data_IF_120758529333
#
_entry.id   IF_120758529333
#
_cell.length_a   1.000
_cell.length_b   1.000
_cell.length_c   1.000
_cell.angle_alpha   90.00
_cell.angle_beta   90.00
_cell.angle_gamma   90.00
#
_symmetry.space_group_name_H-M   'P 1'
#
loop_
_entity.id
_entity.type
_entity.pdbx_description
1 polymer ?
#
# COMPACT_ATOMS: atom_id res chain seq x y z
N UNK A 1 7.54 -11.63 26.64
CA UNK A 1 8.30 -10.59 26.45
C UNK A 1 8.82 -9.64 25.70
N UNK A 2 8.99 -8.32 26.26
CA UNK A 2 9.11 -6.70 25.44
C UNK A 2 10.27 -6.52 24.43
N UNK A 3 9.66 -5.85 23.70
CA UNK A 3 10.61 -5.84 22.23
C UNK A 3 11.77 -4.70 22.51
N UNK A 4 13.34 -5.04 22.90
CA UNK A 4 14.42 -4.51 23.05
C UNK A 4 14.30 -3.70 22.20
N UNK A 5 14.18 -2.27 22.80
CA UNK A 5 14.79 -1.20 22.14
C UNK A 5 16.20 -0.86 21.42
N UNK A 6 16.61 -0.56 20.62
CA UNK A 6 18.02 -0.90 20.42
C UNK A 6 18.45 1.17 20.07
N UNK A 7 20.07 1.15 20.35
CA UNK A 7 20.34 3.50 20.20
C UNK A 7 21.07 2.84 18.77
N UNK A 8 20.31 3.86 18.29
CA UNK A 8 21.07 4.19 16.53
C UNK A 8 22.61 4.21 16.53
N UNK A 9 23.23 4.44 18.01
CA UNK A 9 24.72 4.61 17.93
C UNK A 9 24.96 3.20 17.57
N UNK A 10 24.85 2.14 18.48
CA UNK A 10 25.13 0.71 18.36
C UNK A 10 24.76 0.12 17.10
N UNK A 11 23.61 0.36 16.63
CA UNK A 11 23.15 0.05 15.19
C UNK A 11 24.12 0.34 14.15
N UNK A 12 24.27 2.05 14.45
CA UNK A 12 25.47 2.30 13.26
C UNK A 12 26.78 1.36 13.68
N UNK A 13 27.33 1.64 14.65
CA UNK A 13 28.61 0.90 14.57
C UNK A 13 28.58 -0.80 14.27
N UNK A 14 27.27 -1.32 14.08
CA UNK A 14 26.70 -3.13 13.82
C UNK A 14 25.85 -2.72 12.99
N UNK A 15 26.63 -2.03 11.73
CA UNK A 15 25.26 -1.98 10.89
C UNK A 15 25.03 -3.15 9.73
N UNK A 16 25.94 -3.75 9.31
CA UNK A 16 25.43 -5.07 8.72
C UNK A 16 25.35 -6.69 9.65
N UNK A 17 25.79 -6.54 10.95
CA UNK A 17 24.81 -7.82 12.42
C UNK A 17 23.76 -7.44 12.05
N UNK A 18 23.28 -5.80 12.22
CA UNK A 18 21.79 -5.64 12.60
C UNK A 18 20.84 -5.79 11.69
N UNK A 19 21.20 -5.21 9.88
CA UNK A 19 20.61 -5.42 9.18
C UNK A 19 20.41 -7.34 8.90
N UNK A 20 21.67 -7.99 8.89
CA UNK A 20 21.49 -9.52 8.88
C UNK A 20 20.33 -9.89 9.77
N UNK A 21 20.34 -9.58 11.19
CA UNK A 21 19.01 -10.32 12.18
C UNK A 21 18.44 -9.34 11.96
N UNK A 22 17.27 -8.08 11.13
CA UNK A 22 16.51 -8.03 11.01
C UNK A 22 15.50 -8.82 9.82
N UNK A 23 16.68 -9.13 8.83
CA UNK A 23 16.24 -9.70 7.50
C UNK A 23 15.52 -10.97 7.72
N UNK A 24 17.13 -11.89 8.77
CA UNK A 24 17.14 -13.10 9.39
C UNK A 24 15.99 -13.99 9.98
N UNK A 25 15.69 -12.94 11.76
CA UNK A 25 14.91 -13.01 12.71
C UNK A 25 13.77 -12.54 12.94
N UNK A 26 14.14 -11.31 12.89
CA UNK A 26 12.85 -10.28 13.78
C UNK A 26 12.90 -8.74 13.48
N UNK A 27 11.91 -8.22 13.16
CA UNK A 27 11.79 -6.54 13.19
C UNK A 27 12.63 -5.66 14.39
N UNK A 28 13.09 -4.76 14.54
CA UNK A 28 13.58 -3.74 15.55
C UNK A 28 13.03 -2.46 15.58
N UNK A 29 13.12 -2.38 16.81
CA UNK A 29 12.98 -0.77 16.92
C UNK A 29 14.04 -0.18 17.56
N UNK A 30 15.05 1.09 16.94
CA UNK A 30 15.95 1.57 17.45
C UNK A 30 15.70 3.14 16.90
N UNK A 31 15.99 3.51 18.98
CA UNK A 31 15.87 4.87 19.66
C UNK A 31 17.19 5.67 18.74
N UNK A 32 16.51 7.35 18.74
CA UNK A 32 17.28 8.03 17.83
C UNK A 32 16.76 9.39 19.12
N UNK A 33 17.30 9.82 20.09
CA UNK A 33 17.32 10.88 20.87
C UNK A 33 15.50 10.34 21.57
N UNK A 34 14.88 11.63 21.26
CA UNK A 34 13.24 11.17 21.50
C UNK A 34 12.34 10.15 20.64
N UNK A 35 13.05 10.28 19.62
CA UNK A 35 12.41 9.50 18.42
C UNK A 35 12.48 8.26 18.33
N UNK A 36 11.66 7.03 17.94
CA UNK A 36 11.57 5.99 17.62
C UNK A 36 11.38 5.23 15.89
N UNK A 37 12.13 4.28 16.11
CA UNK A 37 11.95 4.41 14.47
C UNK A 37 11.88 2.40 14.15
N UNK A 38 11.04 1.76 13.38
CA UNK A 38 10.82 0.33 13.39
C UNK A 38 11.68 0.11 12.17
N UNK A 39 11.98 -1.09 11.71
CA UNK A 39 13.02 -1.68 10.77
C UNK A 39 12.32 -2.89 10.74
N UNK A 40 11.67 -3.33 9.57
CA UNK A 40 11.31 -4.29 9.48
C UNK A 40 11.88 -5.10 7.85
N UNK A 41 11.81 -6.49 7.53
CA UNK A 41 12.38 -6.66 6.06
C UNK A 41 11.08 -7.04 5.47
N UNK A 42 11.60 -6.99 3.95
CA UNK A 42 10.35 -7.01 2.94
C UNK A 42 9.52 -7.53 3.16
N UNK A 43 9.97 -9.03 3.56
CA UNK A 43 8.49 -10.38 4.35
C UNK A 43 8.34 -10.27 5.24
N UNK A 44 8.39 -9.34 6.46
CA UNK A 44 7.68 -9.04 7.49
C UNK A 44 6.55 -7.87 7.28
N UNK A 45 7.21 -6.98 6.56
CA UNK A 45 6.04 -5.55 5.40
C UNK A 45 5.23 -6.38 5.25
N UNK A 46 5.57 -7.15 3.99
CA UNK A 46 4.30 -8.05 3.42
C UNK A 46 3.55 -8.59 4.26
N UNK A 47 3.95 -9.56 5.31
CA UNK A 47 2.38 -10.27 6.61
C UNK A 47 2.12 -9.02 7.00
N UNK A 48 2.68 -8.02 7.10
CA UNK A 48 1.86 -6.83 7.88
C UNK A 48 1.14 -5.95 6.95
N UNK A 49 0.69 -6.15 5.51
CA UNK A 49 0.06 -5.55 4.83
C UNK A 49 -0.45 -6.51 4.11
N UNK A 50 -0.59 -8.12 4.49
CA UNK A 50 -1.19 -9.05 3.53
C UNK A 50 -2.99 -8.88 4.11
N UNK A 51 -3.33 -8.44 4.84
CA UNK A 51 -4.60 -8.00 5.32
C UNK A 51 -5.39 -7.06 4.50
N UNK A 52 -5.11 -5.95 4.28
CA UNK A 52 -5.10 -5.04 3.34
C UNK A 52 -5.55 -4.89 1.93
N UNK A 53 -6.10 -5.50 1.66
CA UNK A 53 -7.17 -5.97 0.22
C UNK A 53 -7.44 -4.67 -0.68
N UNK A 54 -6.97 -4.69 -2.21
CA UNK A 54 -7.50 -3.71 -2.19
C UNK A 54 -8.73 -3.79 -3.94
N UNK A 55 -9.99 -3.40 -3.32
CA UNK A 55 -11.07 -3.68 -4.07
C UNK A 55 -11.37 -2.51 -4.94
N UNK A 56 -11.84 -3.35 -6.41
CA UNK A 56 -12.25 -2.35 -7.29
C UNK A 56 -14.14 -2.65 -7.45
N UNK A 57 -14.71 -1.79 -6.48
CA UNK A 57 -16.30 -2.16 -7.17
C UNK A 57 -16.26 -1.45 -8.67
N UNK A 58 -17.00 -2.72 -9.14
CA UNK A 58 -17.56 -2.47 -10.49
C UNK A 58 -19.00 -1.96 -10.43
N UNK A 59 -19.45 -1.23 -11.49
CA UNK A 59 -20.81 -1.36 -11.95
C UNK A 59 -21.51 -1.02 -13.83
N UNK A 60 -22.29 -1.74 -14.25
CA UNK A 60 -22.30 -0.87 -15.51
C UNK A 60 -23.22 -0.38 -15.83
N UNK A 61 -22.67 0.34 -16.94
CA UNK A 61 -23.91 1.48 -16.77
C UNK A 61 -24.91 1.49 -18.20
N UNK A 62 -25.80 2.18 -17.83
CA UNK A 62 -26.85 2.02 -19.40
C UNK A 62 -25.78 2.19 -20.68
N UNK A 63 -24.99 2.98 -21.26
CA UNK A 63 -24.59 2.57 -22.04
C UNK A 63 -23.70 1.48 -22.54
N UNK A 64 -23.30 0.45 -21.75
CA UNK A 64 -22.95 -0.76 -21.41
C UNK A 64 -21.30 -0.63 -21.40
N UNK A 65 -20.30 0.35 -20.78
CA UNK A 65 -19.62 0.64 -20.22
C UNK A 65 -19.50 0.18 -18.82
N UNK A 66 -18.13 0.23 -18.45
CA UNK A 66 -18.40 0.28 -16.72
C UNK A 66 -17.56 0.97 -16.25
N UNK A 67 -18.29 1.01 -14.82
CA UNK A 67 -17.31 2.15 -14.04
C UNK A 67 -16.57 1.30 -12.97
N UNK A 68 -15.39 1.63 -12.51
CA UNK A 68 -14.67 1.08 -11.31
C UNK A 68 -14.91 2.24 -10.56
N UNK A 69 -14.85 1.53 -8.95
CA UNK A 69 -14.42 2.95 -8.00
C UNK A 69 -13.72 1.79 -6.83
N UNK A 70 -12.36 2.19 -6.58
CA UNK A 70 -11.38 2.12 -5.33
C UNK A 70 -11.99 3.28 -3.77
N UNK A 71 -12.66 2.84 -3.44
CA UNK A 71 -13.61 3.90 -2.28
C UNK A 71 -12.31 4.14 -1.08
N UNK A 72 -11.60 3.16 -0.90
CA UNK A 72 -10.66 3.26 0.08
C UNK A 72 -9.38 4.31 -0.27
N UNK A 73 -9.34 4.60 -1.86
CA UNK A 73 -8.00 5.87 -2.12
C UNK A 73 -8.85 6.72 -2.86
N UNK A 74 -10.41 6.60 -2.98
CA UNK A 74 -11.04 8.12 -4.00
C UNK A 74 -11.09 7.43 -5.10
N UNK A 75 -10.67 6.39 -5.79
CA UNK A 75 -9.81 6.57 -7.04
C UNK A 75 -11.18 5.82 -7.80
N UNK A 76 -11.33 6.44 -9.35
CA UNK A 76 -12.86 6.04 -10.12
C UNK A 76 -12.29 6.18 -11.76
N UNK A 77 -12.33 5.20 -12.43
CA UNK A 77 -12.55 5.03 -13.90
C UNK A 77 -13.70 4.65 -14.39
N UNK A 78 -14.03 5.16 -16.09
CA UNK A 78 -14.78 4.34 -16.71
C UNK A 78 -14.84 4.29 -17.84
N UNK A 79 -14.63 2.80 -18.42
CA UNK A 79 -14.01 2.01 -19.89
C UNK A 79 -15.13 1.14 -20.40
N UNK A 80 -14.81 0.93 -21.73
CA UNK A 80 -15.49 0.04 -22.33
C UNK A 80 -15.45 -1.44 -22.17
N UNK A 81 -14.57 -1.98 -21.38
CA UNK A 81 -14.52 -3.13 -20.78
C UNK A 81 -14.03 -3.29 -19.55
N UNK A 82 -13.80 -4.31 -19.21
CA UNK A 82 -13.68 -4.56 -17.60
C UNK A 82 -11.99 -5.14 -17.95
N UNK A 83 -11.23 -5.60 -18.83
CA UNK A 83 -9.79 -5.31 -18.50
C UNK A 83 -9.10 -3.90 -19.09
N UNK A 84 -10.04 -3.32 -19.73
CA UNK A 84 -9.33 -1.85 -19.48
C UNK A 84 -9.62 -0.80 -18.25
N UNK A 85 -10.76 -1.30 -17.90
CA UNK A 85 -11.42 -0.54 -17.00
C UNK A 85 -9.70 -0.84 -15.64
N UNK A 86 -9.59 -1.99 -15.60
CA UNK A 86 -8.53 -2.74 -14.72
C UNK A 86 -7.10 -2.02 -15.04
N UNK A 87 -6.54 -2.22 -15.59
CA UNK A 87 -5.63 -1.29 -16.44
C UNK A 87 -5.57 -0.13 -15.90
N UNK A 88 -6.35 0.40 -16.73
CA UNK A 88 -7.03 2.23 -16.49
C UNK A 88 -6.56 2.26 -14.36
N UNK A 89 -7.06 1.90 -13.68
CA UNK A 89 -7.32 1.66 -12.43
C UNK A 89 -5.86 1.37 -11.64
N UNK A 90 -5.09 0.52 -11.78
CA UNK A 90 -4.12 -0.07 -11.70
C UNK A 90 -2.70 1.00 -12.18
N UNK A 91 -3.18 1.69 -13.43
CA UNK A 91 -2.24 2.54 -13.81
C UNK A 91 -2.64 4.09 -12.85
N UNK A 92 -3.28 4.53 -12.62
CA UNK A 92 -3.79 5.54 -11.50
C UNK A 92 -3.56 5.13 -10.36
N UNK A 93 -3.45 3.66 -9.83
CA UNK A 93 -3.15 3.45 -8.51
C UNK A 93 -1.40 3.91 -8.61
N UNK A 94 -0.79 3.50 -9.34
CA UNK A 94 0.20 3.54 -9.39
C UNK A 94 1.19 5.11 -9.19
N UNK A 95 0.37 5.79 -10.08
CA UNK A 95 0.57 7.03 -10.39
C UNK A 95 0.41 7.81 -8.90
N UNK A 96 -0.96 7.76 -8.38
CA UNK A 96 -1.23 8.53 -6.99
C UNK A 96 -0.84 7.54 -5.92
N UNK A 97 0.06 6.32 -5.64
CA UNK A 97 0.87 5.63 -4.74
C UNK A 97 2.18 6.55 -4.97
N UNK A 98 2.68 7.25 -6.07
CA UNK A 98 3.73 8.11 -6.68
C UNK A 98 3.72 9.48 -6.08
N UNK A 99 2.80 9.87 -6.38
CA UNK A 99 2.41 11.81 -5.66
C UNK A 99 2.21 11.44 -4.58
N UNK A 100 1.78 10.45 -3.97
CA UNK A 100 1.40 10.27 -2.84
C UNK A 100 2.74 10.61 -1.42
N UNK A 101 3.82 9.33 -2.37
CA UNK A 101 4.84 9.31 -1.40
C UNK A 101 5.93 10.83 -1.97
N UNK A 102 5.93 11.52 -3.16
CA UNK A 102 6.61 13.07 -3.18
C UNK A 102 5.76 13.88 -2.63
N UNK A 103 4.66 14.14 -2.15
CA UNK A 103 4.03 14.89 -1.25
C UNK A 103 3.73 14.77 0.12
N UNK A 104 4.36 13.41 0.65
CA UNK A 104 4.28 12.92 1.85
C UNK A 104 3.63 13.22 3.04
N UNK A 105 4.60 14.66 2.96
CA UNK A 105 4.04 15.53 4.48
C UNK A 105 2.73 16.29 4.03
N UNK A 106 2.48 16.67 2.97
CA UNK A 106 1.00 16.92 2.85
C UNK A 106 -0.04 16.16 2.96
N UNK A 107 -0.03 14.97 2.47
CA UNK A 107 -1.02 13.91 2.07
C UNK A 107 -0.93 13.28 3.49
N UNK A 108 -0.22 12.96 4.08
CA UNK A 108 -0.22 11.74 5.70
C UNK A 108 -0.83 13.65 6.79
N UNK A 109 -0.83 14.39 6.38
CA UNK A 109 -1.03 15.20 7.87
C UNK A 109 -2.69 15.46 7.25
N UNK A 110 -3.15 15.05 5.72
CA UNK A 110 -4.05 15.49 5.51
C UNK A 110 -5.13 14.62 6.65
N UNK A 111 -6.43 15.31 6.75
CA UNK A 111 -7.85 14.09 7.65
C UNK A 111 -7.78 13.51 6.39
N UNK A 112 -8.33 13.15 5.59
CA UNK A 112 -9.32 12.54 4.66
C UNK A 112 -8.12 11.29 3.86
N UNK A 113 -6.38 12.20 3.64
CA UNK A 113 -5.89 11.06 3.66
C UNK A 113 -4.65 10.15 3.97
N UNK A 114 -4.72 10.63 5.38
CA UNK A 114 -3.90 9.60 6.41
C UNK A 114 -4.29 8.41 5.98
N UNK A 115 -5.61 7.85 5.95
CA UNK A 115 -5.99 6.54 6.07
C UNK A 115 -5.22 6.02 4.97
N UNK A 116 -5.40 6.70 3.77
CA UNK A 116 -4.72 6.04 2.66
C UNK A 116 -2.99 5.42 2.65
N UNK A 117 -2.11 5.89 3.83
CA UNK A 117 -0.78 5.91 3.60
C UNK A 117 -0.28 3.94 3.80
N UNK A 118 -1.56 3.22 4.83
CA UNK A 118 -1.18 1.69 4.45
C UNK A 118 -1.40 0.92 2.95
N UNK A 119 -2.50 2.03 2.15
CA UNK A 119 -2.66 1.52 1.05
C UNK A 119 -1.54 1.65 0.28
N UNK A 120 -0.88 2.83 0.06
CA UNK A 120 -0.02 3.93 -0.94
C UNK A 120 1.46 2.89 -0.69
N UNK A 121 1.67 2.40 0.70
CA UNK A 121 3.08 2.11 1.01
C UNK A 121 2.80 0.46 0.74
N UNK A 122 1.95 -0.56 0.36
CA UNK A 122 1.79 -1.60 -0.32
C UNK A 122 1.78 -1.36 -1.55
N UNK A 123 1.26 -0.50 -2.29
CA UNK A 123 1.51 -0.75 -3.47
C UNK A 123 2.60 -0.02 -3.82
N UNK A 124 3.45 0.58 -3.35
CA UNK A 124 4.92 1.51 -3.47
C UNK A 124 5.74 -0.17 -3.20
N UNK A 125 5.21 -0.80 -2.02
CA UNK A 125 5.93 -2.12 -2.02
C UNK A 125 6.32 -3.13 -3.57
N UNK A 126 5.04 -3.19 -4.15
CA UNK A 126 4.56 -4.14 -5.25
C UNK A 126 5.47 -3.29 -6.41
N UNK A 127 4.98 -1.75 -6.63
CA UNK A 127 4.92 -1.23 -8.09
C UNK A 127 6.78 -1.63 -8.75
N UNK A 128 7.76 -1.97 -7.83
CA UNK A 128 8.91 -2.80 -8.35
C UNK A 128 8.50 -4.14 -8.91
N UNK A 129 6.76 -4.95 -8.99
CA UNK A 129 6.74 -5.70 -10.24
C UNK A 129 5.14 -5.65 -10.14
N UNK A 130 5.07 -4.90 -11.11
CA UNK A 130 3.46 -4.99 -11.55
C UNK A 130 3.05 -5.49 -11.73
N UNK A 131 3.17 -6.74 -12.09
CA UNK A 131 2.32 -8.10 -11.97
C UNK A 131 2.29 -8.49 -10.95
N UNK A 132 2.68 -8.42 -9.76
CA UNK A 132 2.01 -8.80 -8.53
C UNK A 132 0.98 -7.66 -7.99
N UNK A 133 1.03 -6.62 -8.85
CA UNK A 133 -0.02 -5.72 -8.63
C UNK A 133 -1.36 -6.04 -9.10
N UNK A 134 -1.41 -6.26 -10.24
CA UNK A 134 -2.02 -7.29 -11.22
C UNK A 134 -3.12 -8.60 -10.12
N UNK A 135 -2.57 -9.18 -9.63
CA UNK A 135 -2.82 -10.75 -9.22
C UNK A 135 -3.25 -10.20 -7.89
N UNK A 136 -3.17 -8.80 -7.03
CA UNK A 136 -3.18 -8.53 -5.46
C UNK A 136 -4.74 -7.62 -5.77
N UNK A 137 -5.17 -7.12 -7.04
CA UNK A 137 -6.56 -5.98 -7.06
C UNK A 137 -7.97 -7.34 -7.48
N UNK A 138 -8.51 -6.81 -6.56
CA UNK A 138 -9.91 -7.91 -6.34
C UNK A 138 -11.28 -6.79 -6.88
N UNK A 139 -11.49 -7.74 -8.06
CA UNK A 139 -12.98 -6.79 -9.18
C UNK A 139 -13.90 -7.93 -7.79
N UNK A 140 -14.99 -6.56 -7.28
CA UNK A 140 -15.98 -7.07 -6.77
C UNK A 140 -17.28 -6.20 -7.80
N UNK A 141 -17.70 -7.26 -8.49
CA UNK A 141 -19.43 -6.91 -8.68
C UNK A 141 -20.54 -6.23 -8.04
N UNK A 142 -20.79 -5.31 -7.92
CA UNK A 142 -21.89 -4.70 -7.30
C UNK A 142 -23.32 -5.20 -7.73
N UNK A 143 -23.99 -6.23 -7.75
CA UNK A 143 -24.88 -6.88 -7.96
C UNK A 143 -26.00 -6.00 -8.01
N UNK A 144 -26.52 -5.17 -8.72
CA UNK A 144 -27.64 -4.10 -8.67
C UNK A 144 -29.15 -5.05 -7.78
N UNK A 145 -29.24 -4.25 -6.85
CA UNK A 145 -30.04 -4.91 -6.00
C UNK A 145 -31.91 -4.23 -6.81
N UNK A 146 -32.41 -4.94 -7.46
CA UNK A 146 -33.43 -4.78 -8.14
C UNK A 146 -34.46 -4.40 -6.87
N UNK A 147 -34.56 -2.84 -6.46
CA UNK A 147 -35.54 -1.91 -6.03
C UNK A 147 -36.71 -1.88 -7.15
#
# INVERSE_FOLDING_TARGET
MMFRVLNATDVRKHWSEFVDDVIRNKPAFVKRNRDLLAVLSMDQMDALLESLKIRINIVQEEDGSFTGVLNELELAANEETIDQLKETLIEDLIEYAAEYMQNFDLYFKSPNRKSHFPYVYKINSMTNTVDRLREEVELYQVVKNNA
#
